data_IF_919952051200
#
_entry.id   IF_919952051200
#
_cell.length_a   1.000
_cell.length_b   1.000
_cell.length_c   1.000
_cell.angle_alpha   90.00
_cell.angle_beta   90.00
_cell.angle_gamma   90.00
#
_symmetry.space_group_name_H-M   'P 1'
#
loop_
_entity.id
_entity.type
_entity.pdbx_description
1 polymer ?
#
# COMPACT_ATOMS: atom_id res chain seq x y z
N UNK A 1 -0.49 11.90 8.75
CA UNK A 1 -0.07 10.71 8.90
C UNK A 1 -0.96 9.83 7.73
N UNK A 2 -0.59 8.69 7.68
CA UNK A 2 -1.40 7.30 7.25
C UNK A 2 -1.60 6.04 7.93
N UNK A 3 -2.78 5.57 8.04
CA UNK A 3 -2.86 4.22 8.68
C UNK A 3 -2.79 2.95 7.57
N UNK A 4 -1.61 2.28 7.56
CA UNK A 4 -1.66 1.21 6.21
C UNK A 4 -1.80 -0.15 6.40
N UNK A 5 -1.92 -0.90 5.79
CA UNK A 5 -2.15 -2.38 6.04
C UNK A 5 -0.74 -2.87 5.04
N UNK A 6 0.37 -3.70 5.83
CA UNK A 6 1.38 -4.14 5.41
C UNK A 6 1.70 -5.26 5.10
N UNK A 7 2.11 -6.30 3.78
CA UNK A 7 1.99 -7.44 3.33
C UNK A 7 3.23 -8.23 4.35
N UNK A 8 3.32 -9.60 4.01
CA UNK A 8 4.38 -10.19 4.65
C UNK A 8 5.36 -10.11 3.31
N UNK A 9 6.42 -11.30 4.15
CA UNK A 9 7.86 -10.48 3.60
C UNK A 9 7.88 -11.43 2.28
N UNK A 10 7.26 -12.44 1.56
CA UNK A 10 7.49 -13.00 0.20
C UNK A 10 6.41 -12.06 -0.35
N UNK A 11 5.58 -11.23 -0.05
CA UNK A 11 5.01 -10.30 -1.04
C UNK A 11 5.85 -9.19 -1.46
N UNK A 12 6.11 -8.75 -0.05
CA UNK A 12 7.28 -7.47 -0.51
C UNK A 12 8.57 -7.86 -0.86
N UNK A 13 8.86 -9.05 -1.17
CA UNK A 13 10.02 -9.38 -2.47
C UNK A 13 9.54 -9.74 -3.83
N UNK A 14 7.91 -10.06 -3.66
CA UNK A 14 7.57 -10.39 -5.25
C UNK A 14 7.26 -8.59 -6.04
N UNK A 15 6.63 -7.61 -5.24
CA UNK A 15 6.99 -6.37 -5.33
C UNK A 15 8.04 -5.62 -5.54
N UNK A 16 9.14 -5.47 -5.05
CA UNK A 16 10.15 -5.04 -4.61
C UNK A 16 10.87 -5.94 -6.05
N UNK A 17 10.69 -6.95 -6.38
CA UNK A 17 11.61 -7.36 -7.50
C UNK A 17 10.65 -7.01 -9.53
N UNK A 18 9.31 -6.74 -8.76
CA UNK A 18 8.96 -5.73 -10.24
C UNK A 18 9.36 -4.47 -10.10
N UNK A 19 9.34 -3.83 -8.62
CA UNK A 19 9.84 -2.36 -9.11
C UNK A 19 11.30 -2.67 -9.03
N UNK A 20 12.38 -3.35 -9.12
CA UNK A 20 13.84 -3.22 -9.21
C UNK A 20 13.89 -3.49 -10.87
N UNK A 21 12.79 -4.44 -11.49
CA UNK A 21 12.93 -4.74 -12.98
C UNK A 21 12.21 -3.62 -13.45
N UNK A 22 11.27 -2.26 -13.34
CA UNK A 22 11.28 -1.03 -13.83
C UNK A 22 12.65 -0.44 -13.80
N UNK A 23 13.41 -0.19 -12.20
CA UNK A 23 14.55 0.90 -12.34
C UNK A 23 15.60 0.56 -13.38
N UNK A 24 16.06 -1.02 -13.36
CA UNK A 24 16.48 -1.92 -14.34
C UNK A 24 16.56 -1.07 -15.72
N UNK A 25 15.09 -0.57 -16.14
CA UNK A 25 14.77 -0.15 -17.48
C UNK A 25 15.29 1.54 -17.28
N UNK A 26 15.87 1.99 -16.78
CA UNK A 26 16.49 2.90 -16.34
C UNK A 26 15.74 4.11 -15.97
N UNK A 27 14.46 4.13 -15.79
CA UNK A 27 13.07 4.84 -14.85
C UNK A 27 13.95 5.28 -13.35
N UNK A 28 14.19 6.48 -12.68
CA UNK A 28 14.17 7.05 -11.78
C UNK A 28 12.65 7.02 -11.23
N UNK A 29 12.31 7.16 -10.68
CA UNK A 29 10.95 6.80 -9.34
C UNK A 29 11.30 7.94 -8.27
N UNK A 30 10.06 8.63 -8.27
CA UNK A 30 10.10 9.65 -6.96
C UNK A 30 8.98 8.79 -5.49
N UNK A 31 9.57 7.40 -5.41
CA UNK A 31 8.56 6.80 -4.73
C UNK A 31 9.54 7.13 -3.18
N UNK A 32 8.45 7.11 -2.04
CA UNK A 32 9.22 6.81 -0.67
C UNK A 32 10.10 5.05 -0.52
N UNK A 33 11.21 5.05 -0.23
CA UNK A 33 11.95 3.76 -0.86
C UNK A 33 12.12 3.00 0.76
N UNK A 34 11.80 3.88 1.70
CA UNK A 34 11.78 3.38 3.13
C UNK A 34 10.51 3.02 3.39
N UNK A 35 9.34 2.94 2.97
CA UNK A 35 7.79 2.56 3.13
C UNK A 35 7.80 0.90 2.98
N UNK A 36 7.50 0.01 3.44
CA UNK A 36 7.40 -1.17 3.03
C UNK A 36 5.80 -0.79 1.70
N UNK A 37 5.98 -1.80 0.91
CA UNK A 37 4.76 -2.07 0.02
C UNK A 37 3.25 -2.39 0.83
N UNK A 38 2.54 -1.38 0.91
CA UNK A 38 1.11 -1.69 1.74
C UNK A 38 0.01 -1.17 0.96
N UNK A 39 -1.00 -1.21 1.53
CA UNK A 39 -2.63 -0.90 1.01
C UNK A 39 -2.80 0.41 2.33
N UNK A 40 -3.22 1.91 1.90
CA UNK A 40 -3.52 2.57 2.54
C UNK A 40 -5.35 2.45 3.02
N UNK A 41 -5.11 2.80 4.22
CA UNK A 41 -6.63 2.51 4.87
C UNK A 41 -7.10 3.77 5.52
N UNK A 42 -6.63 4.74 5.76
CA UNK A 42 -7.26 6.32 5.83
C UNK A 42 -5.66 7.23 6.19
N UNK A 43 -6.06 7.96 5.89
CA UNK A 43 -5.58 9.36 6.31
C UNK A 43 -5.99 10.34 7.54
N UNK A 44 -4.75 10.77 8.23
CA UNK A 44 -5.02 12.00 9.50
C UNK A 44 -4.33 12.48 9.82
N UNK A 45 -4.89 13.95 10.44
CA UNK A 45 -3.57 14.92 11.26
C UNK A 45 -3.05 14.42 12.33
N UNK A 46 -2.16 14.97 12.79
CA UNK A 46 -1.07 14.36 13.36
C UNK A 46 -1.61 14.13 14.94
N UNK A 47 -2.62 15.48 15.47
CA UNK A 47 -2.94 15.26 16.58
C UNK A 47 -3.59 13.65 17.09
N UNK A 48 -4.26 13.15 16.26
CA UNK A 48 -5.10 11.69 16.41
C UNK A 48 -3.94 10.45 16.52
N UNK A 49 -2.52 11.07 16.59
CA UNK A 49 -1.55 9.77 16.66
C UNK A 49 -2.22 8.68 18.11
N UNK A 50 -1.88 9.34 18.95
CA UNK A 50 -1.95 8.76 20.25
C UNK A 50 -3.37 7.64 20.26
N UNK A 51 -4.50 7.95 19.58
CA UNK A 51 -5.78 7.34 19.56
C UNK A 51 -5.91 6.41 18.60
N UNK A 52 -4.86 6.34 17.35
CA UNK A 52 -4.81 5.42 16.17
C UNK A 52 -3.94 5.15 16.67
N UNK A 53 -2.99 5.07 17.77
CA UNK A 53 -1.56 4.03 18.18
C UNK A 53 -2.65 3.08 19.01
N UNK A 54 -3.24 3.25 20.06
CA UNK A 54 -3.96 2.82 20.70
C UNK A 54 -5.19 1.61 20.19
N UNK A 55 -5.74 2.13 19.13
CA UNK A 55 -6.79 1.69 18.26
C UNK A 55 -5.67 0.46 17.45
N UNK A 56 -4.62 0.65 16.83
CA UNK A 56 -3.76 -0.65 16.00
C UNK A 56 -3.66 -1.27 16.67
N UNK A 57 -2.92 -1.05 17.59
CA UNK A 57 -2.56 -2.06 18.95
C UNK A 57 -3.98 -2.85 19.28
N UNK A 58 -5.19 -2.39 19.41
CA UNK A 58 -6.25 -3.44 19.85
C UNK A 58 -7.07 -3.78 19.06
N UNK A 59 -7.08 -3.49 17.43
CA UNK A 59 -7.31 -3.82 16.06
C UNK A 59 -6.34 -5.19 16.07
N UNK A 60 -4.96 -5.22 16.39
CA UNK A 60 -4.16 -6.17 15.65
C UNK A 60 -4.39 -7.46 17.10
N UNK A 61 -4.22 -7.33 18.19
CA UNK A 61 -4.59 -8.28 19.27
C UNK A 61 -5.49 -9.14 18.79
N UNK A 62 -6.72 -8.79 17.77
CA UNK A 62 -8.44 -10.08 17.45
C UNK A 62 -7.99 -9.98 15.94
N UNK A 63 -7.40 -9.32 15.14
CA UNK A 63 -7.70 -9.46 13.91
C UNK A 63 -6.35 -10.86 13.41
N UNK A 64 -6.38 -11.45 12.74
CA UNK A 64 -5.86 -12.95 11.84
C UNK A 64 -5.13 -12.27 10.41
N UNK A 65 -3.98 -12.72 9.93
CA UNK A 65 -3.22 -12.73 8.59
C UNK A 65 -4.20 -13.29 7.77
N UNK A 66 -4.50 -12.29 6.30
CA UNK A 66 -5.62 -12.83 5.68
C UNK A 66 -4.90 -12.32 4.38
N UNK A 67 -5.14 -13.16 3.07
CA UNK A 67 -4.92 -12.87 1.81
C UNK A 67 -6.05 -12.05 1.19
N UNK A 68 -5.49 -11.54 0.38
CA UNK A 68 -5.80 -10.63 -0.90
C UNK A 68 -5.41 -10.99 -2.10
N UNK A 69 -5.91 -11.30 -3.28
CA UNK A 69 -5.50 -11.45 -4.88
C UNK A 69 -5.15 -9.89 -5.15
N UNK A 70 -3.57 -9.70 -5.83
CA UNK A 70 -3.06 -8.67 -6.61
C UNK A 70 -3.81 -9.34 -7.74
N UNK A 71 -4.61 -8.63 -8.56
CA UNK A 71 -4.79 -9.26 -9.84
C UNK A 71 -4.67 -8.80 -11.37
N UNK A 72 -4.16 -7.27 -10.90
CA UNK A 72 -3.88 -6.91 -11.98
C UNK A 72 -2.77 -5.19 -11.77
N UNK A 73 -1.87 -4.46 -12.37
CA UNK A 73 -1.57 -3.14 -12.87
C UNK A 73 -2.28 -2.09 -13.33
N UNK A 74 -2.28 -1.18 -12.54
CA UNK A 74 -3.17 -0.04 -13.15
C UNK A 74 -2.59 0.98 -12.48
N UNK A 75 -3.26 2.29 -12.42
CA UNK A 75 -2.43 3.60 -12.44
C UNK A 75 -3.77 5.23 -12.06
N UNK A 76 -2.92 6.11 -11.32
CA UNK A 76 -3.85 7.18 -11.36
C UNK A 76 -2.73 8.18 -12.37
N UNK A 77 -3.76 8.87 -12.26
CA UNK A 77 -3.13 10.08 -13.51
C UNK A 77 -1.94 10.29 -14.30
N UNK A 78 -1.67 9.08 -14.82
CA UNK A 78 -0.46 8.75 -15.19
C UNK A 78 0.96 9.09 -14.72
N UNK A 79 0.76 9.39 -13.37
CA UNK A 79 2.09 9.36 -12.70
C UNK A 79 2.03 7.78 -11.19
N UNK A 80 1.27 7.51 -10.97
CA UNK A 80 1.40 6.31 -9.89
C UNK A 80 0.82 4.94 -10.28
N UNK A 81 1.85 4.17 -10.96
CA UNK A 81 1.83 3.02 -11.11
C UNK A 81 1.23 1.86 -10.07
N UNK A 82 0.42 0.93 -10.02
CA UNK A 82 -0.16 0.62 -8.79
C UNK A 82 -0.51 -1.30 -8.91
N UNK A 83 -0.30 -2.10 -8.34
CA UNK A 83 -0.87 -3.19 -8.37
C UNK A 83 -2.30 -3.35 -7.58
N UNK A 84 -3.25 -3.78 -8.31
CA UNK A 84 -4.80 -3.30 -7.84
C UNK A 84 -5.43 -4.67 -7.19
N UNK A 85 -6.05 -5.22 -5.57
CA UNK A 85 -6.58 -5.64 -4.95
C UNK A 85 -7.77 -6.18 -5.87
N UNK A 86 -8.38 -7.26 -5.53
CA UNK A 86 -9.70 -7.73 -5.77
C UNK A 86 -10.03 -7.44 -4.24
N UNK A 87 -10.87 -6.69 -3.58
CA UNK A 87 -11.12 -6.34 -2.43
C UNK A 87 -12.36 -7.34 -1.97
N UNK A 88 -11.82 -7.94 -0.96
CA UNK A 88 -12.75 -9.01 -0.31
C UNK A 88 -12.99 -8.74 0.54
N UNK A 89 -13.85 -9.31 1.69
CA UNK A 89 -14.64 -8.83 2.89
C UNK A 89 -13.70 -8.31 4.09
N UNK A 90 -12.82 -9.16 4.08
CA UNK A 90 -11.68 -8.57 5.04
C UNK A 90 -11.01 -7.22 5.14
N UNK A 91 -10.26 -7.11 3.63
CA UNK A 91 -9.79 -5.82 3.55
C UNK A 91 -10.76 -4.85 3.38
N UNK A 92 -11.67 -4.70 3.19
CA UNK A 92 -13.42 -3.70 3.51
C UNK A 92 -13.81 -3.86 4.68
N UNK A 93 -13.30 -4.53 5.39
CA UNK A 93 -13.79 -4.64 6.74
C UNK A 93 -12.91 -3.99 7.74
N UNK A 94 -11.26 -4.01 7.22
CA UNK A 94 -9.92 -3.56 7.57
C UNK A 94 -9.97 -2.25 7.20
N UNK A 95 -10.15 -2.15 6.16
CA UNK A 95 -10.69 -0.71 5.52
C UNK A 95 -11.53 0.07 6.53
N UNK A 96 -12.62 0.08 6.37
CA UNK A 96 -14.04 0.47 7.12
C UNK A 96 -13.64 0.82 8.72
N UNK A 97 -12.65 0.15 9.51
CA UNK A 97 -11.93 0.23 10.71
C UNK A 97 -11.48 1.70 10.46
N UNK A 98 -10.50 2.25 9.71
CA UNK A 98 -9.83 3.62 9.91
C UNK A 98 -10.21 4.34 8.27
N UNK A 99 -11.42 4.24 7.95
CA UNK A 99 -12.05 4.78 6.96
C UNK A 99 -12.53 6.66 7.76
N UNK A 100 -12.02 7.46 7.22
CA UNK A 100 -12.36 8.53 7.59
C UNK A 100 -12.62 9.52 6.54
N UNK A 101 -13.70 10.62 6.68
CA UNK A 101 -14.01 11.75 5.93
C UNK A 101 -12.85 12.91 6.03
N UNK A 102 -11.75 12.46 6.32
CA UNK A 102 -10.93 13.75 6.67
C UNK A 102 -9.89 14.37 5.35
N UNK A 103 -9.80 13.44 4.60
CA UNK A 103 -8.68 13.80 3.79
C UNK A 103 -9.52 13.65 1.81
N UNK A 104 -10.16 12.97 1.94
CA UNK A 104 -11.05 12.53 0.69
C UNK A 104 -12.00 12.80 -0.21
N UNK A 105 -11.67 13.87 -1.18
CA UNK A 105 -12.65 13.98 -2.15
C UNK A 105 -12.76 12.77 -3.22
N UNK A 106 -12.51 11.79 -2.77
CA UNK A 106 -12.37 10.36 -3.66
C UNK A 106 -12.66 9.69 -2.91
N UNK A 107 -13.24 8.24 -3.64
CA UNK A 107 -13.88 7.32 -3.40
C UNK A 107 -12.51 6.49 -2.91
N UNK A 108 -12.44 6.03 -1.69
CA UNK A 108 -11.41 4.83 -1.56
C UNK A 108 -11.20 3.77 -2.57
N UNK A 109 -9.92 3.49 -3.08
CA UNK A 109 -9.62 2.80 -4.04
C UNK A 109 -7.96 2.06 -3.71
N UNK A 110 -8.27 1.03 -3.09
CA UNK A 110 -7.26 0.15 -2.66
C UNK A 110 -6.53 -0.31 -3.30
N UNK A 111 -5.31 0.03 -3.11
CA UNK A 111 -3.53 -0.06 -4.21
C UNK A 111 -2.81 -0.43 -3.65
N UNK A 112 -1.80 -0.77 -3.86
CA UNK A 112 -0.26 -1.20 -3.49
C UNK A 112 0.94 -0.73 -4.72
N UNK A 113 1.23 0.57 -4.57
CA UNK A 113 1.91 1.46 -5.19
C UNK A 113 3.37 0.44 -5.53
N UNK A 114 4.01 0.83 -6.76
CA UNK A 114 5.37 0.13 -6.91
C UNK A 114 6.03 1.17 -7.62
N UNK A 115 5.57 2.05 -8.02
CA UNK A 115 5.99 2.89 -9.07
C UNK A 115 5.57 4.24 -9.07
N UNK A 116 6.10 5.71 -8.71
CA UNK A 116 5.72 7.27 -9.08
C UNK A 116 6.71 7.52 -9.90
N UNK A 117 6.09 8.39 -10.50
CA UNK A 117 7.54 8.92 -11.63
C UNK A 117 6.63 10.15 -12.26
N UNK A 118 7.23 10.52 -13.55
CA UNK A 118 6.43 11.29 -14.52
C UNK A 118 6.15 10.58 -15.59
N UNK A 119 4.68 11.01 -16.23
CA UNK A 119 4.49 10.32 -16.98
C UNK A 119 4.38 9.60 -17.87
N UNK A 120 5.34 9.77 -18.87
CA UNK A 120 6.19 8.94 -20.05
C UNK A 120 6.81 8.05 -19.36
N UNK A 121 8.03 7.79 -17.94
CA UNK A 121 7.98 7.01 -17.36
C UNK A 121 7.51 6.01 -16.85
N UNK A 122 5.97 6.54 -16.28
CA UNK A 122 5.18 5.70 -15.96
C UNK A 122 3.98 4.76 -16.90
N UNK A 123 3.94 5.83 -18.23
CA UNK A 123 3.46 4.74 -19.68
C UNK A 123 4.39 3.94 -20.16
N UNK A 124 5.58 3.64 -19.62
CA UNK A 124 6.81 3.26 -20.22
C UNK A 124 6.80 1.98 -19.51
N UNK A 125 6.58 2.00 -18.10
CA UNK A 125 7.29 0.55 -17.02
C UNK A 125 5.36 0.35 -16.95
N UNK A 126 4.38 0.48 -16.98
CA UNK A 126 3.39 0.24 -16.97
C UNK A 126 3.19 -0.67 -18.32
N UNK A 127 3.95 -0.26 -19.45
CA UNK A 127 3.67 -1.50 -20.98
C UNK A 127 4.82 -2.72 -20.77
N UNK A 128 5.09 -2.73 -19.88
CA UNK A 128 6.45 -3.98 -19.45
C UNK A 128 6.00 -4.57 -18.45
N UNK A 129 5.35 -3.83 -17.08
CA UNK A 129 4.94 -4.68 -15.86
C UNK A 129 3.50 -5.21 -16.79
N UNK A 130 2.29 -4.32 -16.99
CA UNK A 130 1.57 -5.41 -17.65
C UNK A 130 1.89 -6.74 -18.44
N UNK A 131 2.82 -6.80 -19.14
CA UNK A 131 3.11 -8.10 -20.07
C UNK A 131 3.93 -8.71 -19.20
N UNK A 132 4.21 -8.46 -17.74
CA UNK A 132 5.16 -9.51 -17.04
C UNK A 132 4.61 -9.50 -16.06
N UNK A 133 3.34 -9.06 -15.64
CA UNK A 133 2.65 -8.83 -14.12
C UNK A 133 2.03 -10.31 -14.28
N UNK A 134 2.05 -11.33 -13.22
CA UNK A 134 1.30 -12.99 -13.07
C UNK A 134 0.16 -12.42 -11.66
N UNK A 135 -0.72 -12.35 -11.89
CA UNK A 135 -1.88 -11.90 -10.76
C UNK A 135 -1.40 -13.26 -9.50
N UNK A 136 -1.36 -12.73 -8.24
CA UNK A 136 -0.97 -13.75 -7.27
C UNK A 136 -1.60 -13.18 -5.91
N UNK A 137 -1.54 -14.07 -5.01
CA UNK A 137 -2.08 -13.72 -3.59
C UNK A 137 -0.68 -13.48 -2.67
N UNK A 138 -1.50 -12.59 -1.73
CA UNK A 138 -0.51 -11.42 -1.13
C UNK A 138 -1.12 -11.58 -0.11
N UNK A 139 -0.44 -11.85 1.31
CA UNK A 139 -0.66 -11.67 2.41
C UNK A 139 -0.69 -10.73 3.76
N UNK A 140 -1.70 -10.08 3.99
CA UNK A 140 -1.59 -8.78 4.88
C UNK A 140 -1.63 -9.42 6.72
N UNK A 141 -0.55 -9.08 6.90
CA UNK A 141 0.14 -9.22 8.40
C UNK A 141 0.39 -8.55 9.38
N UNK A 142 -0.56 -7.44 8.79
CA UNK A 142 -0.35 -6.36 10.12
C UNK A 142 -0.58 -4.82 9.77
N UNK A 143 -0.76 -3.99 10.47
CA UNK A 143 -0.45 -2.42 10.61
C UNK A 143 -0.04 -1.46 11.13
N UNK A 144 0.47 -0.52 9.73
CA UNK A 144 1.28 0.35 10.57
C UNK A 144 0.50 1.99 10.14
N UNK A 145 0.91 2.71 11.40
CA UNK A 145 1.15 4.05 11.38
C UNK A 145 2.21 5.10 10.83
N UNK A 146 2.66 5.80 9.78
CA UNK A 146 3.36 6.62 9.31
C UNK A 146 3.38 8.00 8.65
N UNK A 147 4.22 8.80 8.68
CA UNK A 147 4.62 10.36 7.71
C UNK A 147 5.47 9.82 6.61
N UNK A 148 5.41 10.38 5.42
CA UNK A 148 5.78 10.41 4.13
C UNK A 148 6.48 11.36 3.96
N UNK A 149 6.37 12.09 4.66
CA UNK A 149 7.66 13.71 4.23
C UNK A 149 8.29 14.04 5.58
N UNK A 150 9.20 13.74 6.09
CA UNK A 150 9.78 12.60 6.46
C UNK A 150 9.07 11.45 6.34
N UNK A 151 9.77 10.44 5.87
CA UNK A 151 9.29 8.67 6.18
C UNK A 151 9.93 8.98 7.80
N UNK A 152 8.25 8.82 8.87
CA UNK A 152 8.83 7.62 9.88
C UNK A 152 7.64 6.96 10.44
N UNK A 153 8.17 6.16 10.95
CA UNK A 153 7.03 4.85 11.16
C UNK A 153 7.13 5.06 12.42
N UNK A 154 5.59 5.48 12.95
CA UNK A 154 5.31 5.59 14.75
C UNK A 154 4.90 4.29 15.09
N UNK A 155 4.30 3.60 14.54
CA UNK A 155 4.09 2.24 14.94
C UNK A 155 3.92 1.05 14.30
N UNK A 156 4.62 -0.27 14.52
CA UNK A 156 4.07 -1.43 13.30
C UNK A 156 3.81 -2.31 14.09
N UNK A 157 2.95 -3.07 13.72
CA UNK A 157 2.03 -3.96 14.87
C UNK A 157 1.24 -4.84 13.73
N UNK A 158 1.71 -6.54 14.19
CA UNK A 158 1.36 -7.60 13.59
C UNK A 158 0.19 -7.90 13.75
N UNK A 159 -0.76 -9.06 13.09
CA UNK A 159 -2.30 -9.43 13.71
C UNK A 159 -1.41 -11.03 14.56
N UNK A 160 -2.15 -11.44 15.42
CA UNK A 160 -2.26 -12.34 16.78
C UNK A 160 -3.03 -13.73 16.32
#
# INVERSE_FOLDING_TARGET
>A
MTVFAVFDANTQIKLKNIQNKILELGYEGSQTMDIPFHISLGSYPIECAEELIEKIKSVCLHKKEFYIRLERINHFNDEVLFAEPIVNPQLQELHSLFDNNFADSFPWHAHATIFCGEKYQVDKARDFVENNFVAFDAKIVGIYLGEFFPTKILIAETFK
#
